data_IF_663334399413
#
_entry.id   IF_663334399413
#
_cell.length_a   1.000
_cell.length_b   1.000
_cell.length_c   1.000
_cell.angle_alpha   90.00
_cell.angle_beta   90.00
_cell.angle_gamma   90.00
#
_symmetry.space_group_name_H-M   'P 1'
#
loop_
_entity.id
_entity.type
_entity.pdbx_description
1 polymer ?
#
# COMPACT_ATOMS: atom_id res chain seq x y z
N UNK A 1 7.15 10.46 -19.62
CA UNK A 1 7.89 10.95 -18.22
C UNK A 1 8.75 9.88 -18.28
N UNK A 2 9.98 9.88 -17.13
CA UNK A 2 11.00 9.16 -16.97
C UNK A 2 10.34 7.87 -15.64
N UNK A 3 10.08 6.52 -15.91
CA UNK A 3 9.56 5.57 -15.43
C UNK A 3 9.91 5.61 -13.92
N UNK A 4 10.93 6.14 -13.31
CA UNK A 4 11.71 6.06 -12.03
C UNK A 4 10.75 7.22 -11.30
N UNK A 5 10.41 7.90 -12.07
CA UNK A 5 9.39 9.05 -11.30
C UNK A 5 8.38 9.12 -10.91
N UNK A 6 7.65 8.64 -11.96
CA UNK A 6 6.24 7.29 -12.02
C UNK A 6 6.12 6.78 -10.54
N UNK A 7 7.33 5.48 -10.57
CA UNK A 7 7.11 4.91 -9.48
C UNK A 7 7.22 5.61 -7.92
N UNK A 8 8.18 6.56 -8.03
CA UNK A 8 8.39 7.48 -6.33
C UNK A 8 7.17 7.90 -6.05
N UNK A 9 6.79 8.78 -7.36
CA UNK A 9 4.90 9.37 -7.04
C UNK A 9 4.42 8.49 -6.65
N UNK A 10 4.25 7.38 -7.36
CA UNK A 10 3.24 6.18 -6.76
C UNK A 10 3.56 5.82 -5.64
N UNK A 11 4.68 5.34 -5.44
CA UNK A 11 5.12 4.94 -3.81
C UNK A 11 5.12 6.02 -2.47
N UNK A 12 5.26 7.38 -3.17
CA UNK A 12 4.75 8.57 -2.02
C UNK A 12 3.27 8.31 -1.60
N UNK A 13 2.49 8.37 -2.98
CA UNK A 13 1.24 8.71 -2.31
C UNK A 13 0.84 7.59 -1.76
N UNK A 14 0.86 6.02 -2.11
CA UNK A 14 0.64 5.08 -1.38
C UNK A 14 1.03 5.17 0.10
N UNK A 15 2.60 5.17 0.22
CA UNK A 15 2.77 5.41 1.99
C UNK A 15 1.93 6.41 2.81
N UNK A 16 1.38 7.74 2.02
CA UNK A 16 0.86 9.02 2.85
C UNK A 16 -0.88 8.24 2.82
N UNK A 17 -1.21 7.47 2.10
CA UNK A 17 -2.59 7.08 2.35
C UNK A 17 -2.49 5.71 3.31
N UNK A 18 -1.66 4.74 3.48
CA UNK A 18 -1.81 3.62 4.22
C UNK A 18 -1.47 4.13 5.22
N UNK A 19 -0.63 5.61 5.94
CA UNK A 19 -0.54 5.61 6.64
C UNK A 19 -1.32 6.36 7.70
N UNK A 20 -1.84 6.61 6.68
CA UNK A 20 -3.44 7.96 7.38
C UNK A 20 -4.27 6.27 7.83
N UNK A 21 -4.39 5.57 7.04
CA UNK A 21 -5.74 4.67 7.37
C UNK A 21 -5.35 3.95 8.14
N UNK A 22 -4.01 3.19 8.70
CA UNK A 22 -3.12 2.66 9.61
C UNK A 22 -3.47 3.67 10.79
N UNK A 23 -2.99 4.90 10.91
CA UNK A 23 -3.33 5.35 11.92
C UNK A 23 -5.03 5.79 12.46
N UNK A 24 -6.00 5.58 11.74
CA UNK A 24 -7.33 5.59 11.76
C UNK A 24 -7.63 4.28 12.59
N UNK A 25 -6.94 3.34 12.03
CA UNK A 25 -7.16 2.02 12.61
C UNK A 25 -6.54 1.50 14.06
N UNK A 26 -5.23 2.42 14.18
CA UNK A 26 -4.15 2.11 15.57
C UNK A 26 -4.07 2.88 16.32
N UNK A 27 -4.52 3.21 17.20
CA UNK A 27 -4.12 3.92 18.12
C UNK A 27 -2.86 3.99 18.75
N UNK A 28 -1.38 3.86 18.17
CA UNK A 28 -0.16 3.65 18.59
C UNK A 28 0.52 5.19 17.58
N UNK A 29 1.18 5.04 18.00
CA UNK A 29 2.82 6.15 17.98
C UNK A 29 2.52 6.04 16.18
N UNK A 30 2.11 7.25 15.83
CA UNK A 30 2.21 7.20 14.31
C UNK A 30 3.81 7.74 13.53
N UNK A 31 4.82 7.49 14.04
CA UNK A 31 6.15 7.38 13.93
C UNK A 31 6.16 6.16 13.37
N UNK A 32 6.11 4.94 14.58
CA UNK A 32 5.91 3.89 14.20
C UNK A 32 4.99 3.21 13.09
N UNK A 33 3.81 3.45 13.06
CA UNK A 33 2.47 3.34 11.68
C UNK A 33 3.90 3.70 10.66
N UNK A 34 4.89 4.93 10.50
CA UNK A 34 5.03 5.61 9.19
C UNK A 34 6.40 4.88 9.13
N UNK A 35 7.26 4.34 9.66
CA UNK A 35 8.47 4.10 9.58
C UNK A 35 7.89 2.36 9.29
N UNK A 36 6.89 1.54 9.53
CA UNK A 36 6.25 0.37 8.76
C UNK A 36 5.84 -0.25 7.74
N UNK A 37 5.09 1.25 7.61
CA UNK A 37 4.10 1.57 6.35
C UNK A 37 5.46 1.56 5.35
N UNK A 38 5.94 2.93 5.18
CA UNK A 38 7.50 2.73 4.59
C UNK A 38 8.27 1.92 3.95
N UNK A 39 8.62 0.91 5.14
CA UNK A 39 9.40 0.28 4.87
C UNK A 39 8.75 -1.10 3.78
N UNK A 40 7.09 -1.22 3.93
CA UNK A 40 6.41 -2.12 3.34
C UNK A 40 6.35 -1.71 1.76
N UNK A 41 6.21 -0.28 1.37
CA UNK A 41 6.00 0.05 0.13
C UNK A 41 7.02 -0.06 -0.25
N UNK A 42 8.26 0.46 0.33
CA UNK A 42 9.44 0.33 -0.23
C UNK A 42 9.85 -0.72 -1.12
N UNK A 43 9.46 -1.87 -0.47
CA UNK A 43 9.89 -3.10 -1.31
C UNK A 43 8.02 -3.52 -2.66
N UNK A 44 7.14 -3.31 -1.88
CA UNK A 44 5.95 -4.14 -2.46
C UNK A 44 5.74 -2.99 -3.64
N UNK A 45 5.64 -1.76 -3.68
CA UNK A 45 5.27 -1.19 -4.42
C UNK A 45 5.99 -1.31 -5.63
N UNK A 46 7.35 -1.09 -5.90
CA UNK A 46 8.06 -0.91 -7.14
C UNK A 46 8.18 -2.40 -7.41
N UNK A 47 7.67 -3.65 -7.06
CA UNK A 47 7.98 -4.68 -7.80
C UNK A 47 6.34 -4.96 -8.20
N UNK A 48 5.08 -4.71 -7.29
CA UNK A 48 4.08 -4.46 -8.20
C UNK A 48 3.83 -3.71 -9.04
N UNK A 49 4.57 -2.66 -9.12
CA UNK A 49 4.60 -1.21 -10.76
C UNK A 49 5.23 -2.16 -11.52
N UNK A 50 6.64 -2.62 -11.46
CA UNK A 50 7.05 -3.38 -11.96
C UNK A 50 6.31 -4.66 -13.10
N UNK A 51 5.96 -5.65 -12.35
CA UNK A 51 5.03 -6.37 -12.87
C UNK A 51 3.58 -6.13 -13.01
N UNK A 52 3.22 -5.43 -12.99
CA UNK A 52 1.93 -4.79 -13.87
C UNK A 52 2.35 -4.02 -15.13
N UNK A 53 3.12 -3.38 -15.08
CA UNK A 53 3.38 -2.57 -16.29
C UNK A 53 4.26 -3.45 -17.22
N UNK A 54 5.45 -4.01 -17.07
CA UNK A 54 6.53 -4.77 -18.07
C UNK A 54 5.89 -6.21 -18.50
N UNK A 55 5.04 -6.93 -17.19
CA UNK A 55 4.63 -8.14 -17.14
C UNK A 55 3.17 -8.69 -17.77
N UNK A 56 2.55 -7.26 -17.39
CA UNK A 56 0.70 -7.51 -17.57
C UNK A 56 -0.04 -7.61 -16.68
N UNK A 57 0.52 -8.09 -15.56
CA UNK A 57 0.22 -9.02 -14.43
C UNK A 57 -0.93 -8.33 -13.75
N UNK A 58 -2.55 -8.66 -13.77
CA UNK A 58 -3.65 -8.01 -13.54
C UNK A 58 -3.12 -7.78 -11.87
N UNK A 59 -3.51 -6.32 -11.50
CA UNK A 59 -3.80 -5.52 -10.53
C UNK A 59 -4.13 -6.02 -9.67
N UNK A 60 -5.45 -7.15 -9.47
CA UNK A 60 -6.10 -7.40 -8.23
C UNK A 60 -5.49 -8.72 -8.00
N UNK A 61 -4.85 -9.54 -8.86
CA UNK A 61 -3.79 -10.56 -8.67
C UNK A 61 -2.63 -10.34 -7.98
N UNK A 62 -1.84 -9.07 -7.97
CA UNK A 62 -1.02 -8.25 -7.35
C UNK A 62 -1.68 -7.80 -5.91
N UNK A 63 -2.37 -7.02 -5.52
CA UNK A 63 -3.08 -6.72 -4.73
C UNK A 63 -3.25 -7.44 -3.40
N UNK A 64 -3.88 -9.13 -3.91
CA UNK A 64 -4.63 -9.89 -3.17
C UNK A 64 -2.75 -11.33 -2.62
N UNK A 65 -1.82 -10.53 -3.25
CA UNK A 65 -0.39 -11.00 -2.66
C UNK A 65 -0.23 -10.27 -2.17
N UNK A 66 -0.34 -9.11 -2.27
CA UNK A 66 0.72 -8.14 -1.57
C UNK A 66 -0.26 -8.27 0.02
N UNK A 67 -1.61 -8.83 -0.01
CA UNK A 67 -2.69 -8.62 1.12
C UNK A 67 -1.56 -9.68 2.03
N UNK A 68 -1.21 -10.91 2.02
CA UNK A 68 -0.53 -12.05 2.20
C UNK A 68 1.10 -11.44 2.47
N UNK A 69 1.63 -11.19 2.02
CA UNK A 69 2.76 -10.40 2.06
C UNK A 69 3.11 -9.30 3.29
N UNK A 70 2.44 -8.84 3.05
CA UNK A 70 2.19 -7.82 4.65
C UNK A 70 1.44 -8.20 5.68
N UNK A 71 1.15 -9.24 5.82
CA UNK A 71 0.16 -9.70 6.96
C UNK A 71 1.19 -10.23 7.90
N UNK A 72 2.57 -10.61 7.36
CA UNK A 72 3.54 -10.87 8.76
C UNK A 72 3.81 -9.78 9.30
N UNK A 73 4.44 -8.68 8.64
CA UNK A 73 4.95 -7.53 8.98
C UNK A 73 4.26 -6.97 9.95
N UNK A 74 3.05 -6.39 9.51
CA UNK A 74 1.94 -5.58 9.87
C UNK A 74 1.07 -6.49 11.60
N UNK A 75 1.36 -7.63 11.68
CA UNK A 75 1.31 -8.48 12.31
C UNK A 75 2.29 -8.17 13.57
N UNK A 76 3.70 -8.60 13.42
CA UNK A 76 4.85 -8.44 14.26
C UNK A 76 5.24 -6.94 14.31
N UNK A 77 5.27 -6.22 13.11
CA UNK A 77 5.20 -4.30 13.55
C UNK A 77 4.34 -3.82 14.76
N UNK A 78 3.29 -4.16 14.59
CA UNK A 78 2.14 -3.35 15.52
C UNK A 78 1.84 -4.30 16.62
N UNK A 79 2.60 -5.62 16.58
CA UNK A 79 1.53 -6.71 17.92
C UNK A 79 0.49 -6.61 17.70
N UNK A 80 0.14 -7.50 16.54
CA UNK A 80 -1.90 -7.25 16.29
C UNK A 80 -1.96 -8.93 16.07
N UNK A 81 -3.09 -8.98 16.91
CA UNK A 81 -3.88 -10.42 16.37
C UNK A 81 -3.95 -10.97 14.83
N UNK A 82 -3.81 -12.37 14.70
CA UNK A 82 -3.51 -12.56 13.17
C UNK A 82 -5.24 -12.07 12.66
N UNK A 83 -5.81 -12.12 13.04
CA UNK A 83 -7.27 -11.73 12.77
C UNK A 83 -7.35 -10.38 12.45
N UNK A 84 -7.11 -9.11 12.98
CA UNK A 84 -6.84 -7.94 12.52
C UNK A 84 -5.38 -7.46 11.91
N UNK A 85 -4.35 -8.36 11.71
CA UNK A 85 -3.30 -8.09 10.67
C UNK A 85 -4.14 -8.59 9.38
N UNK A 86 -4.53 -9.17 9.64
CA UNK A 86 -5.29 -10.11 7.84
C UNK A 86 -6.50 -8.71 7.82
N UNK A 87 -7.41 -8.60 8.53
CA UNK A 87 -8.40 -7.31 8.14
C UNK A 87 -7.80 -5.96 7.71
N UNK A 88 -6.68 -5.52 8.77
CA UNK A 88 -5.49 -4.50 8.16
C UNK A 88 -5.16 -4.14 6.72
N UNK A 89 -4.12 -5.50 6.66
CA UNK A 89 -3.68 -5.49 5.15
C UNK A 89 -4.77 -5.32 4.58
N UNK A 90 -5.96 -6.08 4.08
CA UNK A 90 -6.89 -6.08 3.10
C UNK A 90 -7.03 -4.27 3.20
N UNK A 91 -7.99 -3.77 4.39
CA UNK A 91 -8.33 -2.17 4.27
C UNK A 91 -7.30 -1.45 3.73
N UNK A 92 -5.88 -1.50 4.09
CA UNK A 92 -4.81 -0.41 3.62
C UNK A 92 -4.75 -0.72 1.94
N UNK A 93 -4.49 -1.85 2.08
CA UNK A 93 -4.04 -2.23 0.53
C UNK A 93 -5.54 -1.91 -0.42
N UNK A 94 -6.80 -2.23 0.00
CA UNK A 94 -8.00 -1.79 -0.75
C UNK A 94 -7.85 -0.12 -0.88
N UNK A 95 -7.30 0.30 -0.05
CA UNK A 95 -7.97 1.59 0.57
C UNK A 95 -7.07 2.67 0.25
N UNK A 96 -5.60 2.17 -0.07
CA UNK A 96 -4.80 2.77 -1.25
C UNK A 96 -4.99 2.80 -2.53
N UNK A 97 -5.19 0.97 -2.88
CA UNK A 97 -5.91 1.25 -4.41
C UNK A 97 -6.61 2.28 -4.93
N UNK A 98 -8.10 2.06 -4.16
CA UNK A 98 -8.82 2.59 -4.71
C UNK A 98 -9.09 4.40 -4.61
N UNK A 99 -7.53 4.86 -3.91
CA UNK A 99 -7.55 6.39 -3.46
C UNK A 99 -6.43 6.49 -4.91
N UNK A 100 -5.66 5.68 -5.55
CA UNK A 100 -5.40 5.67 -6.51
C UNK A 100 -6.22 5.78 -7.99
N UNK A 101 -7.13 5.26 -8.03
CA UNK A 101 -8.47 5.16 -8.87
C UNK A 101 -8.98 6.02 -8.63
N UNK A 102 -9.02 6.69 -7.28
CA UNK A 102 -10.08 8.35 -7.71
C UNK A 102 -9.08 8.88 -7.93
N UNK A 103 -7.62 8.86 -7.65
CA UNK A 103 -7.12 10.32 -7.95
C UNK A 103 -6.92 10.16 -9.82
N UNK A 104 -6.78 8.81 -10.55
CA UNK A 104 -6.67 8.93 -11.84
C UNK A 104 -7.79 9.45 -12.59
N UNK A 105 -9.03 9.12 -11.97
CA UNK A 105 -10.04 9.26 -12.10
C UNK A 105 -10.08 10.88 -12.45
N UNK A 106 -9.98 11.46 -11.18
CA UNK A 106 -9.98 13.00 -11.08
C UNK A 106 -9.33 13.58 -12.16
N UNK A 107 -8.13 13.11 -12.68
CA UNK A 107 -7.01 13.55 -13.93
C UNK A 107 -7.62 13.75 -14.61
N UNK A 108 -8.24 12.52 -14.99
CA UNK A 108 -8.75 12.38 -16.68
C UNK A 108 -9.97 12.83 -16.85
N UNK A 109 -10.78 13.38 -16.14
CA UNK A 109 -11.99 14.18 -16.42
C UNK A 109 -11.76 15.40 -16.12
N UNK A 110 -10.71 16.10 -15.48
CA UNK A 110 -9.68 17.59 -15.63
C UNK A 110 -9.28 17.91 -16.62
#
# INVERSE_FOLDING_TARGET
>A
MDLIYLFVRALFLTVVFECVILSLLVRRSFLKICVIVSLLNLLTNPVLNYLHLIHDVPVYTLEFVVVFIELFPLKIGINLSWKDALLFSILINAGSYSAGYFIMTLLYFS
#
